data_IF_542985044854
#
_entry.id   IF_542985044854
#
_cell.length_a   1.000
_cell.length_b   1.000
_cell.length_c   1.000
_cell.angle_alpha   90.00
_cell.angle_beta   90.00
_cell.angle_gamma   90.00
#
_symmetry.space_group_name_H-M   'P 1'
#
loop_
_entity.id
_entity.type
_entity.pdbx_description
1 polymer ?
#
# COMPACT_ATOMS: atom_id res chain seq x y z
N UNK A 1 7.59 -0.61 -26.87
CA UNK A 1 7.51 -2.00 -26.47
C UNK A 1 8.17 -2.41 -24.77
N UNK A 2 9.03 -1.99 -24.23
CA UNK A 2 9.28 -2.08 -22.86
C UNK A 2 8.19 -1.18 -22.04
N UNK A 3 7.80 0.25 -22.60
CA UNK A 3 6.90 1.18 -21.57
C UNK A 3 5.60 0.96 -21.54
N UNK A 4 5.04 0.65 -22.78
CA UNK A 4 3.90 -0.13 -22.95
C UNK A 4 3.70 -1.47 -22.07
N UNK A 5 4.69 -2.17 -22.28
CA UNK A 5 4.46 -3.56 -21.17
C UNK A 5 4.61 -3.04 -19.57
N UNK A 6 5.11 -2.13 -18.90
CA UNK A 6 5.07 -1.19 -17.86
C UNK A 6 3.58 -0.31 -17.50
N UNK A 7 3.59 -0.14 -18.48
CA UNK A 7 1.80 1.17 -18.39
C UNK A 7 0.91 -0.06 -18.26
N UNK A 8 1.09 -1.34 -19.17
CA UNK A 8 0.21 -2.15 -19.25
C UNK A 8 0.05 -2.96 -17.44
N UNK A 9 1.01 -3.33 -16.95
CA UNK A 9 1.81 -3.76 -15.73
C UNK A 9 1.02 -2.85 -14.64
N UNK A 10 0.91 -2.09 -14.33
CA UNK A 10 0.92 -0.90 -13.65
C UNK A 10 -0.69 -0.53 -13.60
N UNK A 11 -1.00 -0.44 -14.65
CA UNK A 11 -2.82 -0.26 -14.97
C UNK A 11 -3.49 -1.52 -14.70
N UNK A 12 -3.27 -2.43 -14.71
CA UNK A 12 -3.76 -4.04 -14.43
C UNK A 12 -3.90 -3.83 -12.55
N UNK A 13 -2.64 -3.61 -12.03
CA UNK A 13 -2.38 -3.60 -10.63
C UNK A 13 -2.98 -2.14 -10.30
N UNK A 14 -3.21 -1.13 -11.01
CA UNK A 14 -4.46 -0.19 -10.33
C UNK A 14 -5.94 -0.66 -10.14
N UNK A 15 -6.28 -1.71 -11.32
CA UNK A 15 -7.39 -2.35 -11.48
C UNK A 15 -7.87 -2.86 -10.12
N UNK A 16 -6.81 -3.93 -10.09
CA UNK A 16 -6.60 -4.88 -8.63
C UNK A 16 -6.71 -4.45 -7.83
N UNK A 17 -6.06 -2.75 -7.04
CA UNK A 17 -6.02 -2.31 -6.30
C UNK A 17 -6.97 -1.76 -5.53
N UNK A 18 -7.83 -0.75 -6.79
CA UNK A 18 -9.19 -0.41 -6.48
C UNK A 18 -10.18 -1.09 -6.25
N UNK A 19 -10.06 -2.98 -6.48
CA UNK A 19 -11.05 -3.83 -6.11
C UNK A 19 -11.10 -4.70 -4.78
N UNK A 20 -9.39 -4.42 -4.74
CA UNK A 20 -8.63 -5.49 -3.49
C UNK A 20 -7.65 -4.70 -2.78
N UNK A 21 -8.21 -4.15 -1.29
CA UNK A 21 -6.88 -3.75 -0.45
C UNK A 21 -5.67 -4.44 -0.58
N UNK A 22 -5.55 -5.74 -0.73
CA UNK A 22 -4.09 -6.55 -0.53
C UNK A 22 -3.28 -6.20 -2.00
N UNK A 23 -3.62 -5.62 -3.16
CA UNK A 23 -3.08 -5.19 -3.81
C UNK A 23 -2.39 -4.04 -3.85
N UNK A 24 -3.10 -2.47 -2.60
CA UNK A 24 -2.61 -1.64 -2.63
C UNK A 24 -1.14 -1.30 -2.54
N UNK A 25 -0.77 -1.83 -1.74
CA UNK A 25 0.87 -1.35 -1.03
C UNK A 25 1.68 -1.87 -1.74
N UNK A 26 1.74 -3.14 -2.65
CA UNK A 26 2.20 -3.34 -4.11
C UNK A 26 2.24 -1.98 -5.24
N UNK A 27 0.49 -1.92 -5.29
CA UNK A 27 0.74 -0.63 -6.22
C UNK A 27 1.23 0.21 -6.07
N UNK A 28 1.36 1.11 -4.83
CA UNK A 28 1.63 2.19 -4.72
C UNK A 28 3.53 2.06 -4.35
N UNK A 29 3.71 1.03 -4.34
CA UNK A 29 5.35 0.95 -4.26
C UNK A 29 5.58 0.65 -5.56
N UNK A 30 5.17 -0.18 -6.81
CA UNK A 30 5.19 -0.01 -8.01
C UNK A 30 4.99 1.36 -9.19
N UNK A 31 3.92 2.21 -8.66
CA UNK A 31 3.72 3.83 -8.55
C UNK A 31 5.49 4.56 -8.45
N UNK A 32 5.67 4.54 -7.32
CA UNK A 32 6.77 5.40 -6.90
C UNK A 32 7.80 4.97 -7.51
N UNK A 33 7.81 3.50 -8.03
CA UNK A 33 9.69 3.37 -8.76
C UNK A 33 9.22 4.01 -10.33
N UNK A 34 7.90 3.86 -10.57
CA UNK A 34 7.42 3.76 -12.28
C UNK A 34 7.59 5.69 -12.70
N UNK A 35 7.57 5.37 -13.84
CA UNK A 35 7.00 6.39 -14.37
C UNK A 35 5.86 7.03 -15.11
N UNK A 36 5.42 8.43 -15.13
CA UNK A 36 4.15 8.78 -15.41
C UNK A 36 4.10 10.00 -16.34
N UNK A 37 2.81 10.30 -16.89
CA UNK A 37 2.60 11.59 -17.49
C UNK A 37 1.76 12.60 -16.84
N UNK A 38 2.11 13.69 -17.29
CA UNK A 38 1.49 14.65 -17.00
C UNK A 38 1.00 15.57 -18.22
N UNK A 39 0.48 16.40 -17.65
CA UNK A 39 0.63 17.94 -18.38
C UNK A 39 1.10 19.01 -17.94
N UNK A 40 1.83 19.88 -19.29
CA UNK A 40 2.49 20.62 -18.65
C UNK A 40 3.34 21.29 -19.85
N UNK A 41 4.30 22.04 -19.50
CA UNK A 41 5.14 22.41 -20.70
C UNK A 41 6.65 23.01 -19.57
N UNK A 42 7.43 23.62 -20.15
CA UNK A 42 8.53 24.20 -19.64
C UNK A 42 8.63 26.00 -20.05
N UNK A 43 9.51 26.64 -19.73
CA UNK A 43 9.33 28.16 -20.36
C UNK A 43 10.05 28.32 -21.83
N UNK A 44 10.35 26.54 -22.22
CA UNK A 44 11.39 26.88 -23.64
C UNK A 44 10.19 26.22 -24.97
N UNK A 45 8.98 26.04 -24.01
CA UNK A 45 7.84 25.45 -24.98
C UNK A 45 7.94 26.56 -25.95
N UNK A 46 7.96 26.61 -27.29
CA UNK A 46 7.73 27.43 -28.54
C UNK A 46 6.13 26.93 -29.03
N UNK A 47 5.10 27.26 -28.55
CA UNK A 47 4.02 27.12 -29.16
C UNK A 47 3.42 25.68 -29.25
N UNK A 48 2.52 25.24 -28.23
CA UNK A 48 2.03 24.10 -28.31
C UNK A 48 0.69 23.86 -29.54
N UNK A 49 1.29 23.67 -30.62
CA UNK A 49 0.37 22.68 -31.12
C UNK A 49 0.23 21.24 -31.58
N UNK A 50 0.45 20.54 -31.42
CA UNK A 50 0.65 19.11 -31.08
C UNK A 50 0.60 18.21 -29.33
N UNK A 51 0.23 17.33 -29.47
CA UNK A 51 0.67 16.29 -28.19
C UNK A 51 1.30 15.72 -28.54
N UNK A 52 2.64 16.71 -28.22
CA UNK A 52 4.22 16.00 -28.05
C UNK A 52 4.74 16.28 -26.48
N UNK A 53 5.61 14.93 -26.86
CA UNK A 53 6.32 15.19 -25.37
C UNK A 53 7.53 16.06 -24.97
N UNK A 54 7.56 16.89 -23.93
CA UNK A 54 8.37 17.43 -23.99
C UNK A 54 9.68 16.89 -23.23
N UNK A 55 10.70 17.12 -23.38
CA UNK A 55 12.01 16.34 -22.49
C UNK A 55 12.67 17.71 -21.96
N UNK A 56 12.51 17.42 -21.24
CA UNK A 56 13.57 18.45 -19.86
C UNK A 56 14.87 18.67 -19.74
N UNK A 57 15.30 19.61 -19.61
CA UNK A 57 16.89 19.99 -19.79
C UNK A 57 16.72 20.63 -18.19
N UNK A 58 18.27 20.60 -17.85
CA UNK A 58 18.63 21.01 -16.15
C UNK A 58 18.65 22.30 -16.50
N UNK A 59 17.86 23.13 -15.18
CA UNK A 59 17.11 24.62 -15.32
C UNK A 59 16.28 25.37 -15.79
N UNK A 60 15.58 24.06 -16.46
CA UNK A 60 13.83 24.06 -17.30
C UNK A 60 12.95 24.35 -15.90
N UNK A 61 12.30 25.66 -16.27
CA UNK A 61 11.11 26.02 -15.33
C UNK A 61 9.85 25.32 -15.60
N UNK A 62 9.04 24.49 -14.75
CA UNK A 62 8.14 23.82 -15.23
C UNK A 62 6.79 24.21 -14.70
N UNK A 63 5.80 24.19 -15.52
CA UNK A 63 4.29 24.38 -15.45
C UNK A 63 3.22 23.90 -15.97
N UNK A 64 3.50 22.46 -14.99
CA UNK A 64 1.86 21.47 -14.76
C UNK A 64 0.41 22.28 -15.17
N UNK A 65 -0.21 21.66 -15.74
CA UNK A 65 -1.75 22.06 -16.18
C UNK A 65 -2.46 21.66 -14.86
N UNK A 66 -3.25 22.31 -14.09
CA UNK A 66 -4.41 21.88 -12.85
C UNK A 66 -5.26 21.87 -13.78
N UNK A 67 -6.27 21.07 -13.51
CA UNK A 67 -7.70 20.94 -13.63
C UNK A 67 -8.90 21.40 -12.37
N UNK A 68 -9.82 21.72 -12.88
CA UNK A 68 -10.81 22.18 -11.85
C UNK A 68 -11.99 20.99 -11.36
N UNK A 69 -11.66 20.32 -10.71
CA UNK A 69 -13.07 19.45 -10.32
C UNK A 69 -13.99 19.98 -9.71
N UNK A 70 -15.60 19.17 -10.58
CA UNK A 70 -17.19 19.91 -10.33
C UNK A 70 -16.86 19.81 -8.77
N UNK A 71 -16.39 20.47 -7.59
CA UNK A 71 -16.58 20.95 -6.42
C UNK A 71 -16.21 22.11 -5.90
N UNK A 72 -15.25 22.59 -7.52
CA UNK A 72 -14.46 23.58 -7.75
C UNK A 72 -13.17 24.13 -7.07
N UNK A 73 -12.40 22.78 -6.86
CA UNK A 73 -11.19 22.56 -5.84
C UNK A 73 -10.27 22.29 -6.93
N UNK A 74 -9.34 22.61 -7.31
CA UNK A 74 -7.95 22.41 -8.45
C UNK A 74 -7.29 20.98 -7.92
N UNK A 75 -6.89 20.41 -8.40
CA UNK A 75 -5.75 18.98 -8.47
C UNK A 75 -5.01 19.02 -10.04
N UNK A 76 -3.95 18.35 -9.72
CA UNK A 76 -2.84 18.03 -10.89
C UNK A 76 -3.38 16.49 -11.35
N UNK A 77 -3.94 16.72 -12.74
CA UNK A 77 -3.72 15.07 -13.39
C UNK A 77 -2.48 14.62 -13.73
N UNK A 78 -2.64 13.13 -13.21
CA UNK A 78 -1.38 12.47 -14.02
C UNK A 78 -2.09 11.03 -13.95
N UNK A 79 -0.91 10.40 -15.27
CA UNK A 79 -1.57 9.14 -16.18
C UNK A 79 -0.45 7.72 -16.25
N UNK A 80 -1.18 6.49 -16.11
CA UNK A 80 -0.43 6.04 -16.54
C UNK A 80 0.05 5.46 -17.32
N UNK A 81 -0.18 5.81 -18.50
CA UNK A 81 -0.33 5.51 -20.01
C UNK A 81 -0.52 6.68 -20.89
N UNK A 82 0.00 7.23 -21.77
CA UNK A 82 -0.43 7.96 -22.58
C UNK A 82 -1.57 7.68 -23.33
N UNK A 83 -2.10 6.49 -23.72
CA UNK A 83 -3.67 6.39 -23.93
C UNK A 83 -4.51 7.07 -23.52
N UNK A 84 -4.57 6.44 -21.96
CA UNK A 84 -5.67 7.37 -20.59
C UNK A 84 -5.10 9.06 -20.78
N UNK A 85 -3.85 9.17 -20.96
CA UNK A 85 -3.93 10.63 -20.86
C UNK A 85 -4.50 11.07 -21.93
N UNK A 86 -4.58 10.27 -23.62
CA UNK A 86 -5.10 11.03 -24.92
C UNK A 86 -6.72 10.57 -24.72
N UNK A 87 -7.30 10.12 -23.82
CA UNK A 87 -8.77 9.53 -23.26
C UNK A 87 -9.34 10.92 -22.33
N UNK A 88 -8.07 11.46 -21.62
CA UNK A 88 -9.06 12.27 -21.27
C UNK A 88 -9.11 13.80 -21.55
N UNK A 89 -8.72 14.22 -22.67
CA UNK A 89 -8.28 15.44 -22.77
C UNK A 89 -8.99 15.35 -24.57
N UNK A 90 -9.69 17.04 -24.20
CA UNK A 90 -10.21 17.58 -25.85
C UNK A 90 -10.03 17.74 -26.82
N UNK A 91 -8.25 18.33 -26.40
CA UNK A 91 -7.40 19.09 -27.43
C UNK A 91 -6.45 18.71 -27.21
N UNK A 92 -5.55 18.51 -28.23
CA UNK A 92 -3.78 18.64 -28.18
C UNK A 92 -3.20 19.18 -27.22
N UNK A 93 -2.45 18.63 -26.11
CA UNK A 93 -1.95 18.82 -24.78
C UNK A 93 -0.09 18.55 -24.80
N UNK A 94 0.71 19.28 -24.80
CA UNK A 94 2.13 18.83 -24.30
C UNK A 94 1.71 18.26 -23.32
N UNK A 95 2.79 17.05 -23.31
CA UNK A 95 2.69 16.32 -21.85
C UNK A 95 4.38 15.81 -21.50
N UNK A 96 4.33 15.52 -20.39
CA UNK A 96 5.45 15.26 -19.99
C UNK A 96 5.87 13.45 -19.89
N UNK A 97 6.99 12.81 -19.78
CA UNK A 97 6.72 11.80 -19.10
C UNK A 97 8.18 11.75 -17.88
N UNK A 98 7.71 11.61 -16.62
CA UNK A 98 8.74 11.66 -15.70
C UNK A 98 9.01 10.71 -14.51
N UNK A 99 9.72 10.28 -13.68
CA UNK A 99 9.28 9.59 -12.71
C UNK A 99 8.82 10.14 -11.30
N UNK A 100 7.76 8.92 -11.21
CA UNK A 100 6.56 9.28 -10.22
C UNK A 100 7.41 9.91 -8.86
N UNK A 101 8.40 9.42 -8.39
CA UNK A 101 8.75 9.91 -6.90
C UNK A 101 9.38 11.57 -7.42
N UNK A 102 10.11 12.02 -8.60
CA UNK A 102 10.35 13.89 -8.94
C UNK A 102 8.53 14.21 -8.53
N UNK A 103 7.56 13.75 -9.73
CA UNK A 103 6.47 14.40 -10.05
C UNK A 103 5.90 14.53 -8.48
N UNK A 104 6.01 13.92 -7.73
CA UNK A 104 5.46 13.81 -6.23
C UNK A 104 6.07 14.95 -5.32
N UNK A 105 7.36 14.86 -5.70
CA UNK A 105 8.40 15.67 -5.21
C UNK A 105 8.03 17.20 -5.41
N UNK A 106 7.98 17.30 -6.52
CA UNK A 106 7.90 19.15 -6.97
C UNK A 106 6.17 19.34 -6.84
N UNK A 107 5.26 18.39 -6.62
CA UNK A 107 3.96 18.78 -6.61
C UNK A 107 3.35 18.79 -5.14
N UNK A 108 4.70 18.68 -3.90
CA UNK A 108 4.51 18.85 -2.61
C UNK A 108 2.95 19.94 -1.93
N UNK A 109 1.85 19.53 -1.44
CA UNK A 109 1.13 20.17 -1.12
C UNK A 109 -0.47 20.22 -2.10
N UNK A 110 0.04 20.15 -3.31
CA UNK A 110 -1.03 19.91 -4.11
C UNK A 110 -2.19 18.88 -4.23
N UNK A 111 -3.26 18.64 -4.33
CA UNK A 111 -3.91 17.89 -4.69
C UNK A 111 -3.85 16.94 -6.04
N UNK A 112 -3.35 15.80 -6.18
CA UNK A 112 -3.35 14.86 -7.15
C UNK A 112 -4.21 13.92 -8.09
N UNK A 113 -4.50 13.59 -9.00
CA UNK A 113 -5.56 13.24 -9.38
C UNK A 113 -5.24 11.50 -10.60
N UNK A 114 -4.93 10.32 -10.01
CA UNK A 114 -4.32 9.97 -10.97
C UNK A 114 -5.50 9.09 -11.88
N UNK A 115 -5.16 9.06 -13.38
CA UNK A 115 -6.32 8.55 -14.21
C UNK A 115 -7.74 9.18 -13.47
N UNK A 116 -7.55 10.60 -13.92
CA UNK A 116 -8.88 11.24 -14.30
C UNK A 116 -10.20 10.60 -15.28
N UNK A 117 -11.17 10.47 -15.17
CA UNK A 117 -12.47 10.21 -15.72
C UNK A 117 -12.10 8.74 -16.34
N UNK A 118 -11.04 7.86 -15.91
CA UNK A 118 -11.36 6.18 -15.39
C UNK A 118 -11.89 5.90 -14.70
N UNK A 119 -12.31 4.59 -14.83
CA UNK A 119 -13.53 3.55 -13.87
C UNK A 119 -12.12 3.80 -12.55
N UNK A 120 -11.35 3.50 -12.58
CA UNK A 120 -10.25 2.95 -11.12
C UNK A 120 -9.24 4.55 -11.36
N UNK A 121 -9.85 5.55 -11.37
CA UNK A 121 -9.06 6.36 -10.61
C UNK A 121 -8.95 6.89 -9.88
N UNK A 122 -7.76 7.47 -8.85
CA UNK A 122 -7.61 7.39 -7.39
C UNK A 122 -7.03 9.42 -7.67
N UNK A 123 -7.65 9.84 -6.22
CA UNK A 123 -7.19 11.09 -5.45
C UNK A 123 -6.54 10.56 -4.90
N UNK A 124 -4.84 12.01 -4.51
CA UNK A 124 -4.12 11.46 -3.78
C UNK A 124 -4.24 13.16 -2.70
N UNK A 125 -4.16 12.77 -1.54
CA UNK A 125 -3.87 14.25 -0.50
C UNK A 125 -2.71 14.35 -0.55
N UNK A 126 -2.42 15.86 -0.60
CA UNK A 126 -1.00 16.40 -0.12
C UNK A 126 -0.62 15.36 1.28
N UNK A 127 -1.26 15.09 2.65
CA UNK A 127 -0.20 13.57 2.84
C UNK A 127 -0.39 12.90 2.98
N UNK A 128 -1.38 11.76 2.09
CA UNK A 128 -1.20 11.02 1.50
C UNK A 128 0.41 11.01 0.70
N UNK A 129 0.39 12.22 -0.06
CA UNK A 129 2.11 11.98 -0.87
C UNK A 129 3.04 12.08 0.04
N UNK A 130 3.24 13.43 0.73
CA UNK A 130 3.66 12.80 2.22
C UNK A 130 5.00 11.67 2.67
N UNK A 131 3.38 10.80 3.04
CA UNK A 131 3.39 9.28 3.73
C UNK A 131 4.36 8.72 2.73
N UNK A 132 3.55 8.42 1.20
CA UNK A 132 4.25 7.73 0.54
C UNK A 132 5.88 8.11 0.17
N UNK A 133 5.72 9.91 0.12
CA UNK A 133 7.20 9.81 0.00
C UNK A 133 8.08 9.42 1.23
N UNK A 134 7.52 8.92 2.20
CA UNK A 134 8.13 9.13 3.48
C UNK A 134 8.75 10.24 4.38
N UNK A 135 8.60 11.44 3.61
CA UNK A 135 8.97 12.67 4.02
C UNK A 135 8.35 12.70 5.48
N UNK A 136 7.31 12.70 5.91
CA UNK A 136 6.30 12.97 7.44
C UNK A 136 5.83 11.31 7.60
N UNK A 137 7.20 9.95 7.41
CA UNK A 137 6.83 8.77 7.78
C UNK A 137 7.02 9.18 10.02
N UNK A 138 5.97 9.67 10.34
CA UNK A 138 5.81 9.31 11.63
C UNK A 138 5.96 8.31 12.30
N UNK A 139 6.38 8.55 13.64
CA UNK A 139 6.47 7.16 14.75
C UNK A 139 5.52 6.55 14.60
N UNK A 140 5.22 5.23 14.18
CA UNK A 140 4.56 4.50 14.62
C UNK A 140 3.90 4.39 16.05
N UNK A 141 2.85 4.74 16.79
CA UNK A 141 2.78 4.83 17.80
C UNK A 141 2.77 3.71 18.53
N UNK A 142 3.98 3.56 19.05
CA UNK A 142 4.34 2.30 19.78
C UNK A 142 3.59 2.03 21.66
N UNK A 143 3.16 1.54 21.88
CA UNK A 143 2.76 1.63 23.59
C UNK A 143 3.08 0.40 23.68
N UNK A 144 4.23 -0.01 25.40
CA UNK A 144 4.35 -1.09 25.43
C UNK A 144 3.29 -1.56 26.30
N UNK A 145 2.62 -2.37 26.55
CA UNK A 145 1.45 -2.66 27.37
C UNK A 145 2.48 -3.08 28.68
N UNK A 146 2.20 -3.01 29.80
CA UNK A 146 2.86 -2.44 31.06
C UNK A 146 2.42 -4.34 31.19
N UNK A 147 3.74 -5.22 31.91
CA UNK A 147 3.84 -6.34 32.20
C UNK A 147 1.87 -6.57 33.35
N UNK A 148 1.71 -5.34 34.61
CA UNK A 148 0.97 -5.85 35.22
C UNK A 148 -0.83 -4.96 34.89
N UNK A 149 -1.16 -4.94 33.63
CA UNK A 149 -2.38 -4.50 32.53
C UNK A 149 -2.93 -6.07 32.93
N UNK A 150 -3.78 -6.16 33.61
CA UNK A 150 -5.21 -6.93 33.33
C UNK A 150 -5.82 -6.65 32.31
N UNK A 151 -5.33 -7.84 31.13
CA UNK A 151 -6.35 -7.75 29.35
C UNK A 151 -7.27 -8.87 29.50
N UNK A 152 -7.88 -8.57 28.83
CA UNK A 152 -8.89 -9.78 28.42
C UNK A 152 -8.94 -9.82 26.69
N UNK A 153 -8.52 -11.47 26.64
CA UNK A 153 -8.49 -11.62 24.97
C UNK A 153 -9.39 -12.98 24.96
N UNK A 154 -9.74 -12.95 23.64
CA UNK A 154 -10.66 -13.42 23.34
C UNK A 154 -10.75 -13.81 21.69
N UNK A 155 -11.79 -14.45 21.16
CA UNK A 155 -11.93 -14.21 19.64
C UNK A 155 -13.48 -13.24 18.98
N UNK A 156 -13.29 -13.07 18.37
CA UNK A 156 -14.18 -11.70 17.69
C UNK A 156 -15.39 -13.11 17.55
N UNK A 157 -16.86 -13.00 17.73
CA UNK A 157 -18.06 -13.19 17.97
C UNK A 157 -18.18 -13.48 16.08
N UNK A 158 -17.94 -11.55 15.73
CA UNK A 158 -18.30 -11.58 14.02
C UNK A 158 -16.81 -11.66 13.67
N UNK A 159 -16.79 -12.71 13.03
CA UNK A 159 -15.09 -12.96 12.28
C UNK A 159 -15.17 -12.21 11.10
N UNK A 160 -14.04 -11.43 11.00
CA UNK A 160 -13.76 -10.31 9.72
C UNK A 160 -13.56 -11.34 8.79
N UNK A 161 -14.00 -11.68 8.25
CA UNK A 161 -13.70 -12.92 7.00
C UNK A 161 -13.01 -11.66 6.14
N UNK A 162 -13.69 -10.78 5.24
CA UNK A 162 -13.65 -10.00 4.38
C UNK A 162 -12.02 -9.13 4.80
N UNK A 163 -11.89 -9.12 6.12
CA UNK A 163 -10.49 -8.68 6.26
C UNK A 163 -9.21 -9.36 6.10
N UNK A 164 -9.69 -10.54 6.56
CA UNK A 164 -9.14 -11.89 6.70
C UNK A 164 -8.39 -12.33 5.23
N UNK A 165 -9.46 -12.31 4.41
CA UNK A 165 -8.67 -12.86 2.83
C UNK A 165 -7.98 -12.08 2.48
N UNK A 166 -8.30 -10.34 2.65
CA UNK A 166 -7.04 -9.48 2.17
C UNK A 166 -5.66 -9.48 2.29
N UNK A 167 -6.14 -9.50 4.27
CA UNK A 167 -4.96 -9.93 5.11
C UNK A 167 -4.00 -11.08 4.05
N UNK A 168 -4.45 -12.47 4.04
CA UNK A 168 -4.12 -13.58 3.23
C UNK A 168 -3.20 -12.85 2.47
N UNK A 169 -4.04 -12.57 1.00
CA UNK A 169 -3.51 -12.65 -0.14
C UNK A 169 -2.28 -11.36 0.07
N UNK A 170 -2.17 -10.46 1.09
CA UNK A 170 -1.11 -9.75 1.59
C UNK A 170 0.25 -10.40 1.60
N UNK A 171 -0.05 -10.98 3.05
CA UNK A 171 0.98 -11.87 3.72
C UNK A 171 1.51 -12.90 2.39
N UNK A 172 0.70 -12.99 1.81
CA UNK A 172 1.33 -14.34 0.56
C UNK A 172 2.52 -13.68 0.13
N UNK A 173 2.58 -12.49 -0.04
CA UNK A 173 3.86 -11.79 -0.78
C UNK A 173 4.92 -11.27 0.41
N UNK A 174 4.52 -11.79 1.48
CA UNK A 174 5.88 -11.24 2.41
C UNK A 174 6.44 -12.61 2.98
N UNK A 175 7.41 -12.53 2.29
CA UNK A 175 8.17 -13.96 2.64
C UNK A 175 8.72 -13.99 4.65
N UNK A 176 9.04 -12.55 4.96
CA UNK A 176 8.85 -12.60 6.49
C UNK A 176 7.95 -13.00 6.63
N UNK A 177 7.12 -12.93 7.05
CA UNK A 177 5.99 -13.17 8.16
C UNK A 177 5.60 -14.60 8.05
N UNK A 178 6.27 -15.40 9.04
CA UNK A 178 5.84 -16.93 9.50
C UNK A 178 4.21 -17.20 9.08
N UNK A 179 3.58 -16.61 10.74
CA UNK A 179 2.65 -16.77 11.04
C UNK A 179 1.61 -15.33 11.32
N UNK A 180 0.48 -15.49 11.37
CA UNK A 180 -0.37 -13.81 11.67
C UNK A 180 -1.74 -14.86 12.23
N UNK A 181 -2.14 -14.24 13.45
CA UNK A 181 -3.01 -14.52 14.38
C UNK A 181 -4.48 -13.22 14.56
N UNK A 182 -5.93 -13.63 15.10
CA UNK A 182 -6.33 -12.88 15.12
C UNK A 182 -6.97 -12.89 16.79
N UNK A 183 -7.01 -11.86 17.18
CA UNK A 183 -7.63 -11.93 18.77
C UNK A 183 -8.23 -10.67 18.87
N UNK A 184 -9.38 -10.69 19.80
CA UNK A 184 -9.95 -9.45 20.76
C UNK A 184 -8.78 -9.15 21.80
N UNK A 185 -8.59 -8.12 22.03
CA UNK A 185 -8.21 -7.49 23.36
C UNK A 185 -9.07 -6.14 23.81
N UNK A 186 -9.24 -6.75 25.35
CA UNK A 186 -9.91 -5.56 25.52
C UNK A 186 -9.02 -5.11 27.56
N UNK A 187 -8.82 -3.62 27.56
CA UNK A 187 -8.48 -3.41 28.98
C UNK A 187 -10.05 -3.05 30.03
N UNK A 188 -10.45 -3.46 30.51
CA UNK A 188 -11.74 -3.06 31.32
C UNK A 188 -11.32 -1.63 32.11
N UNK A 189 -10.07 -1.41 31.91
CA UNK A 189 -10.01 0.05 33.04
C UNK A 189 -10.01 0.94 31.97
N UNK A 190 -9.38 0.74 30.34
CA UNK A 190 -9.02 2.16 29.37
C UNK A 190 -9.72 2.06 28.59
N UNK A 191 -10.47 0.87 28.01
CA UNK A 191 -10.79 0.52 26.63
C UNK A 191 -12.49 0.83 27.22
N UNK A 192 -13.20 1.59 26.07
CA UNK A 192 -14.91 1.48 26.16
C UNK A 192 -15.13 -0.01 25.42
N UNK A 193 -14.70 -0.50 24.96
CA UNK A 193 -15.27 -1.63 23.68
C UNK A 193 -13.22 -2.60 23.62
N UNK A 194 -13.60 -4.13 23.43
CA UNK A 194 -12.88 -4.23 22.75
C UNK A 194 -12.24 -3.85 21.44
N UNK A 195 -10.96 -4.42 20.86
CA UNK A 195 -10.08 -3.71 19.91
C UNK A 195 -10.05 -4.95 19.24
N UNK A 196 -9.43 -5.42 17.68
CA UNK A 196 -9.55 -6.23 17.18
C UNK A 196 -7.60 -5.83 17.67
N UNK A 197 -7.07 -6.98 16.99
CA UNK A 197 -5.94 -7.04 17.35
C UNK A 197 -5.11 -8.41 16.86
N UNK A 198 -4.29 -7.57 15.65
CA UNK A 198 -3.55 -8.55 14.71
C UNK A 198 -1.83 -8.88 15.34
N UNK A 199 -1.69 -10.00 15.41
CA UNK A 199 -0.45 -10.64 15.69
C UNK A 199 0.37 -11.30 14.38
N UNK A 200 1.89 -10.31 14.78
CA UNK A 200 2.98 -11.01 13.63
C UNK A 200 3.61 -11.87 14.13
N UNK A 201 4.27 -13.76 13.57
CA UNK A 201 5.47 -13.83 13.67
C UNK A 201 5.99 -13.94 12.78
N UNK A 202 7.17 -12.85 13.03
CA UNK A 202 8.43 -12.60 11.96
C UNK A 202 9.92 -13.69 11.62
N UNK A 203 10.27 -13.35 10.45
CA UNK A 203 11.30 -13.72 10.74
C UNK A 203 12.45 -12.58 10.01
N UNK A 204 12.37 -11.68 11.05
CA UNK A 204 13.39 -10.52 10.58
C UNK A 204 14.19 -9.93 11.22
N UNK A 205 15.32 -9.88 11.49
CA UNK A 205 16.37 -8.71 12.31
C UNK A 205 16.91 -7.06 11.72
N UNK A 206 15.65 -6.38 10.95
CA UNK A 206 15.67 -5.46 10.70
C UNK A 206 14.51 -4.16 10.82
N UNK A 207 14.36 -3.14 11.68
CA UNK A 207 13.50 -2.37 12.52
C UNK A 207 12.69 -1.47 11.08
N UNK A 208 13.50 -0.61 10.62
CA UNK A 208 12.88 -0.11 9.52
C UNK A 208 11.83 -0.84 8.20
N UNK A 209 12.40 -2.11 8.35
CA UNK A 209 11.63 -2.75 6.96
C UNK A 209 10.16 -3.36 8.22
N UNK A 210 10.37 -3.23 9.40
CA UNK A 210 9.06 -3.68 10.10
C UNK A 210 7.87 -2.22 10.47
N UNK A 211 8.44 -1.41 10.21
CA UNK A 211 7.42 -0.17 10.19
C UNK A 211 6.62 -0.38 9.17
N UNK A 212 7.36 -0.30 8.12
CA UNK A 212 7.02 -0.32 6.55
C UNK A 212 5.70 -1.09 6.42
N UNK A 213 6.20 -2.73 6.92
CA UNK A 213 5.34 -3.66 7.15
C UNK A 213 4.09 -3.52 7.82
N UNK A 214 4.02 -3.08 9.37
CA UNK A 214 2.99 -2.87 10.05
C UNK A 214 1.89 -2.12 9.74
N UNK A 215 2.44 -0.43 9.09
CA UNK A 215 1.99 0.07 8.47
C UNK A 215 1.22 -0.37 6.83
N UNK A 216 1.38 -1.45 6.39
CA UNK A 216 0.96 -1.55 4.94
C UNK A 216 -0.19 -2.87 5.80
N UNK A 217 -0.11 -3.29 6.45
CA UNK A 217 -1.09 -3.86 7.38
C UNK A 217 -1.75 -3.54 7.84
N UNK A 218 -1.73 -2.43 8.73
CA UNK A 218 -2.58 -1.66 8.98
C UNK A 218 -3.32 -0.96 8.09
N UNK A 219 -2.93 -0.51 7.15
CA UNK A 219 -4.19 -0.23 6.01
C UNK A 219 -4.87 -1.06 5.10
N UNK A 220 -3.68 -2.47 4.72
CA UNK A 220 -4.62 -3.28 4.20
C UNK A 220 -6.12 -3.76 4.82
N UNK A 221 -6.14 -4.16 6.75
CA UNK A 221 -6.82 -4.29 7.62
C UNK A 221 -7.98 -2.97 7.68
N UNK A 222 -7.53 -1.92 7.79
CA UNK A 222 -8.55 -1.10 8.18
C UNK A 222 -9.32 -0.72 6.56
N UNK A 223 -9.04 -0.59 5.35
CA UNK A 223 -9.86 -0.52 4.39
C UNK A 223 -10.44 -1.95 3.64
N UNK A 224 -10.55 -3.00 4.80
CA UNK A 224 -11.06 -4.37 4.33
C UNK A 224 -12.20 -4.32 5.25
N UNK A 225 -12.47 -3.77 6.54
CA UNK A 225 -13.72 -3.73 7.43
C UNK A 225 -14.41 -3.04 6.94
N UNK A 226 -15.75 -3.59 7.14
CA UNK A 226 -16.70 -3.18 6.54
C UNK A 226 -17.63 -1.62 7.43
N UNK A 227 -16.67 -1.63 8.48
CA UNK A 227 -17.21 -1.00 9.30
C UNK A 227 -15.91 -0.50 10.22
N UNK A 228 -15.35 1.18 9.42
CA UNK A 228 -14.45 1.61 10.05
C UNK A 228 -14.21 1.28 11.39
N UNK A 229 -13.14 0.73 12.08
CA UNK A 229 -12.28 0.64 13.13
C UNK A 229 -10.89 0.58 13.32
N UNK A 230 -10.21 0.72 14.81
CA UNK A 230 -9.04 0.67 15.13
C UNK A 230 -8.72 -1.03 14.91
N UNK A 231 -7.27 -0.94 14.60
CA UNK A 231 -6.98 -2.35 14.60
C UNK A 231 -5.38 -2.68 14.84
N UNK A 232 -5.19 -2.93 16.08
CA UNK A 232 -4.37 -3.32 16.98
C UNK A 232 -3.13 -4.34 15.87
N UNK A 233 -1.90 -3.64 16.08
CA UNK A 233 -0.98 -4.73 15.86
C UNK A 233 0.05 -5.17 16.78
N UNK A 234 0.24 -6.35 16.91
CA UNK A 234 1.63 -7.17 17.65
C UNK A 234 2.52 -7.77 17.19
N UNK A 235 3.68 -7.94 17.54
CA UNK A 235 5.00 -8.29 17.10
C UNK A 235 4.71 -9.67 18.22
N UNK A 236 4.36 -11.02 17.57
CA UNK A 236 4.59 -12.51 18.53
C UNK A 236 6.16 -12.85 18.75
N UNK A 237 6.51 -12.71 19.71
CA UNK A 237 7.87 -13.64 19.73
C UNK A 237 7.66 -14.87 20.74
N UNK A 238 8.61 -15.25 19.81
CA UNK A 238 8.79 -17.37 20.27
C UNK A 238 9.20 -17.33 21.43
N UNK A 239 10.33 -16.47 21.83
CA UNK A 239 11.08 -16.49 22.87
C UNK A 239 10.44 -15.60 24.12
N UNK A 240 9.42 -14.88 24.18
CA UNK A 240 8.80 -14.11 25.05
C UNK A 240 7.55 -14.79 25.63
N UNK A 241 7.18 -14.79 27.11
CA UNK A 241 6.20 -15.61 27.68
C UNK A 241 5.10 -14.90 28.07
N UNK A 242 5.08 -13.60 27.15
CA UNK A 242 4.02 -12.92 27.62
C UNK A 242 2.91 -13.51 27.67
N UNK A 243 1.48 -12.90 28.21
CA UNK A 243 0.15 -13.73 28.20
C UNK A 243 -0.47 -13.45 26.38
N UNK A 244 -0.04 -12.40 25.75
CA UNK A 244 -0.61 -11.74 24.89
C UNK A 244 0.02 -12.91 23.06
N UNK A 245 1.44 -13.60 23.73
CA UNK A 245 1.99 -14.20 22.96
C UNK A 245 1.59 -15.58 23.02
N UNK A 246 1.62 -15.89 24.36
CA UNK A 246 1.04 -17.24 24.78
C UNK A 246 0.04 -17.37 24.12
N UNK A 247 -1.37 -16.66 24.29
CA UNK A 247 -2.89 -16.90 24.19
C UNK A 247 -2.49 -16.99 22.31
N UNK A 248 -2.10 -16.22 21.42
CA UNK A 248 -2.11 -16.06 20.02
C UNK A 248 -1.41 -17.26 19.85
N UNK A 249 -0.33 -17.98 20.24
CA UNK A 249 0.60 -19.22 19.76
C UNK A 249 -0.84 -20.21 20.10
N UNK A 250 -1.05 -20.29 21.36
CA UNK A 250 -1.48 -21.78 21.81
C UNK A 250 -2.71 -22.13 21.82
N UNK A 251 -3.82 -21.15 21.99
CA UNK A 251 -5.06 -21.21 21.98
C UNK A 251 -5.73 -20.67 20.83
N UNK A 252 -5.04 -20.07 19.93
CA UNK A 252 -5.40 -19.41 18.49
C UNK A 252 -5.13 -20.03 17.59
N UNK A 253 -5.94 -20.56 16.67
CA UNK A 253 -5.65 -20.87 15.14
C UNK A 253 -4.76 -19.73 14.66
N UNK A 254 -3.99 -19.72 13.48
CA UNK A 254 -3.07 -18.90 12.76
C UNK A 254 -4.65 -18.32 11.64
N UNK A 255 -4.56 -17.44 11.21
CA UNK A 255 -5.35 -17.29 10.09
C UNK A 255 -4.51 -17.19 9.03
N UNK A 256 -3.37 -16.98 9.28
CA UNK A 256 -2.00 -16.83 8.02
C UNK A 256 -1.35 -18.03 8.77
N UNK A 257 -0.12 -18.67 7.58
CA UNK A 257 0.55 -19.44 7.97
C UNK A 257 1.18 -19.69 6.66
N UNK A 258 2.68 -18.73 6.75
CA UNK A 258 3.51 -19.21 5.17
C UNK A 258 3.59 -21.02 5.15
N UNK A 259 3.09 -21.20 3.54
CA UNK A 259 3.43 -22.38 3.56
C UNK A 259 4.82 -22.62 3.15
N UNK A 260 5.47 -24.01 3.97
CA UNK A 260 6.63 -24.44 3.89
C UNK A 260 7.25 -24.90 2.18
N UNK A 261 8.24 -24.82 1.34
CA UNK A 261 8.51 -24.90 0.19
C UNK A 261 8.64 -26.76 0.18
N UNK A 262 7.48 -27.49 0.12
CA UNK A 262 7.70 -28.53 -0.40
C UNK A 262 8.71 -29.25 -0.90
N UNK A 263 10.11 -29.88 -0.22
CA UNK A 263 10.92 -30.58 -0.21
C UNK A 263 10.97 -31.46 -1.63
N UNK A 264 10.87 -31.53 -2.64
CA UNK A 264 10.77 -32.48 -4.18
C UNK A 264 11.61 -33.13 -3.59
N UNK A 265 11.21 -34.35 -2.91
CA UNK A 265 10.97 -35.74 -2.72
C UNK A 265 11.81 -36.49 -4.19
N UNK A 266 13.25 -36.02 -4.63
CA UNK A 266 13.78 -36.59 -5.62
C UNK A 266 13.91 -38.36 -5.44
N UNK A 267 13.44 -39.16 -5.74
CA UNK A 267 12.80 -40.21 -5.62
C UNK A 267 14.10 -41.01 -6.51
N UNK A 268 15.19 -41.26 -5.61
CA UNK A 268 16.40 -41.77 -6.57
C UNK A 268 16.41 -43.26 -6.71
N UNK A 269 15.66 -44.03 -7.49
CA UNK A 269 15.51 -45.42 -7.70
C UNK A 269 16.66 -45.81 -8.00
N UNK A 270 17.58 -46.03 -6.68
CA UNK A 270 18.81 -46.98 -7.33
C UNK A 270 18.48 -48.36 -7.44
N UNK A 271 18.13 -48.68 -8.89
CA UNK A 271 18.15 -49.89 -9.38
C UNK A 271 19.74 -50.31 -9.18
N UNK A 272 20.39 -51.03 -8.30
CA UNK A 272 21.42 -52.44 -8.49
C UNK A 272 21.25 -53.86 -9.11
N UNK A 273 21.80 -53.84 -10.76
CA UNK A 273 21.69 -55.57 -11.09
C UNK A 273 23.54 -55.68 -10.28
#
# INVERSE_FOLDING_TARGET
MQNQMQEQQLEQLLEKAAKEPAYRPEFLQQLLIGHIYCLGVTDRTTQPMQTEQIHMKQGDELHLQKWKKADGTEALPFFLSLETLQQSIEEEHPYLYLPTRQFFEMTLGDTLVLNPMSPYGKEFSPSEIRQLLQIDAGQVESYEVQQDTEVLLGQPTEYPYKMVLQLQKFLQTKPQVQAAYLALMHNPQRDAKPTLMIGLQLDMPQPLQLDQLIQQIGQVAFESLDQPSLVDLTIIDDQKNDGLSLYMREETTPFYQREQPEKRRGMLTRFFS
#
